data_IF_298256162266
#
_entry.id   IF_298256162266
#
_cell.length_a   1.000
_cell.length_b   1.000
_cell.length_c   1.000
_cell.angle_alpha   90.00
_cell.angle_beta   90.00
_cell.angle_gamma   90.00
#
_symmetry.space_group_name_H-M   'P 1'
#
loop_
_entity.id
_entity.type
_entity.pdbx_description
1 polymer ?
#
# COMPACT_ATOMS: atom_id res chain seq x y z
N UNK A 1 -27.80 -4.57 10.73
CA UNK A 1 -28.00 -3.50 10.16
C UNK A 1 -26.71 -3.90 8.98
N UNK A 2 -27.43 -4.06 7.41
CA UNK A 2 -26.63 -4.38 6.83
C UNK A 2 -25.59 -3.05 5.90
N UNK A 3 -24.39 -3.28 6.27
CA UNK A 3 -23.59 -2.23 6.04
C UNK A 3 -23.19 -2.08 4.29
N UNK A 4 -23.29 -0.93 3.64
CA UNK A 4 -23.46 -0.72 2.32
C UNK A 4 -22.62 0.72 2.41
N UNK A 5 -21.53 0.43 1.24
CA UNK A 5 -20.19 0.98 0.66
C UNK A 5 -20.23 1.10 -0.89
N UNK A 6 -20.67 2.42 -1.20
CA UNK A 6 -20.64 3.23 -2.60
C UNK A 6 -19.48 3.76 -2.77
N UNK A 7 -18.71 3.27 -3.89
CA UNK A 7 -17.70 3.76 -4.44
C UNK A 7 -18.09 5.10 -5.45
N UNK A 8 -17.29 6.10 -5.12
CA UNK A 8 -17.44 7.23 -5.81
C UNK A 8 -16.70 7.77 -6.72
N UNK A 9 -15.16 7.58 -6.85
CA UNK A 9 -14.18 7.70 -7.45
C UNK A 9 -13.33 6.42 -7.44
N UNK A 10 -12.66 6.40 -8.77
CA UNK A 10 -10.84 5.44 -9.02
C UNK A 10 -10.34 6.52 -9.80
N UNK A 11 -8.81 6.04 -9.10
CA UNK A 11 -7.84 7.30 -9.48
C UNK A 11 -6.65 6.88 -9.15
N UNK A 12 -5.42 6.35 -10.34
CA UNK A 12 -4.54 5.93 -10.49
C UNK A 12 -3.67 7.31 -10.22
N UNK A 13 -2.82 6.92 -8.91
CA UNK A 13 -2.02 8.55 -8.60
C UNK A 13 -0.77 7.79 -8.93
N UNK A 14 -0.05 8.58 -9.73
CA UNK A 14 1.22 8.81 -9.95
C UNK A 14 2.42 9.69 -9.33
N UNK A 15 3.45 8.69 -9.35
CA UNK A 15 4.85 10.07 -8.78
C UNK A 15 4.57 11.20 -9.53
N UNK A 16 4.83 12.11 -8.23
CA UNK A 16 4.64 13.96 -8.64
C UNK A 16 5.54 14.14 -9.46
N UNK A 17 6.90 13.33 -9.53
CA UNK A 17 7.89 13.73 -10.41
C UNK A 17 8.68 12.61 -11.45
N UNK A 18 9.45 12.19 -12.23
CA UNK A 18 10.26 11.55 -12.74
C UNK A 18 10.88 10.78 -11.68
N UNK A 19 10.84 9.38 -11.43
CA UNK A 19 11.33 8.19 -10.84
C UNK A 19 12.49 7.45 -11.55
N UNK A 20 12.68 6.82 -10.58
CA UNK A 20 14.22 5.73 -11.63
C UNK A 20 13.27 4.80 -12.46
N UNK A 21 13.72 4.76 -13.81
CA UNK A 21 12.46 3.41 -14.31
C UNK A 21 13.76 2.15 -14.73
N UNK A 22 12.95 0.96 -13.68
CA UNK A 22 14.39 0.08 -14.16
C UNK A 22 13.32 -1.14 -13.29
N UNK A 23 14.00 -2.51 -13.61
CA UNK A 23 14.54 -3.52 -12.98
C UNK A 23 14.05 -3.85 -11.29
N UNK A 24 13.29 -3.62 -10.26
CA UNK A 24 13.79 -3.89 -8.99
C UNK A 24 13.69 -5.21 -8.54
N UNK A 25 15.02 -6.36 -8.14
CA UNK A 25 15.13 -7.76 -8.03
C UNK A 25 14.32 -7.46 -6.80
N UNK A 26 13.21 -8.86 -6.36
CA UNK A 26 12.87 -9.18 -5.62
C UNK A 26 13.70 -10.41 -4.67
N UNK A 27 14.21 -10.31 -3.37
CA UNK A 27 14.94 -11.56 -2.45
C UNK A 27 13.89 -12.71 -2.35
N UNK A 28 14.81 -13.47 -2.16
CA UNK A 28 13.59 -14.98 -1.68
C UNK A 28 12.92 -14.19 -0.61
N UNK A 29 13.21 -13.68 0.72
CA UNK A 29 12.26 -13.22 1.45
C UNK A 29 11.49 -12.61 1.30
N UNK A 30 11.64 -11.67 0.03
CA UNK A 30 10.65 -11.09 -0.44
C UNK A 30 9.02 -12.23 -1.46
N UNK A 31 9.74 -13.19 -2.19
CA UNK A 31 9.04 -14.16 -2.47
C UNK A 31 8.54 -15.46 -2.12
N UNK A 32 9.10 -15.70 -0.44
CA UNK A 32 8.85 -16.64 0.51
C UNK A 32 7.09 -16.56 0.53
N UNK A 33 6.91 -15.28 0.71
CA UNK A 33 5.44 -15.90 1.10
C UNK A 33 4.05 -15.63 0.47
N UNK A 34 3.27 -16.62 0.78
CA UNK A 34 2.11 -16.91 -0.63
C UNK A 34 1.15 -16.22 -0.31
N UNK A 35 0.72 -15.79 0.58
CA UNK A 35 -0.10 -14.46 0.53
C UNK A 35 0.21 -13.59 -0.28
N UNK A 36 -0.03 -13.06 -1.04
CA UNK A 36 -0.54 -12.02 -2.19
C UNK A 36 -0.40 -10.93 -1.87
N UNK A 37 -1.77 -10.29 -1.23
CA UNK A 37 -2.52 -8.86 -0.32
C UNK A 37 -2.60 -9.46 1.35
N UNK A 38 -1.76 -7.81 1.45
CA UNK A 38 -1.76 -7.88 2.99
C UNK A 38 -2.47 -6.24 3.19
N UNK A 39 -4.14 -6.43 4.15
CA UNK A 39 -4.65 -5.24 3.94
C UNK A 39 -4.49 -4.61 5.86
N UNK A 40 -4.69 -3.21 5.29
CA UNK A 40 -4.85 -2.93 7.09
C UNK A 40 -5.58 -1.72 6.93
N UNK A 41 -6.56 -1.68 7.70
CA UNK A 41 -7.90 -0.51 7.99
C UNK A 41 -7.77 0.64 9.60
N UNK A 42 -7.34 1.65 9.20
CA UNK A 42 -7.26 2.35 9.52
C UNK A 42 -8.42 3.16 10.09
N UNK A 43 -9.18 3.50 11.28
CA UNK A 43 -10.22 4.44 11.54
C UNK A 43 -10.10 5.55 12.40
N UNK A 44 -10.68 7.02 11.76
CA UNK A 44 -10.27 8.28 11.86
C UNK A 44 -11.66 8.72 12.74
N UNK A 45 -12.53 9.03 13.74
CA UNK A 45 -13.01 9.63 14.27
C UNK A 45 -13.16 11.89 13.85
N UNK A 46 -14.28 11.87 13.44
CA UNK A 46 -14.26 12.99 12.70
C UNK A 46 -13.83 13.78 14.23
N UNK A 47 -13.19 15.54 13.36
CA UNK A 47 -12.17 15.92 14.11
C UNK A 47 -13.05 17.37 14.50
N UNK A 48 -14.51 17.51 13.49
CA UNK A 48 -14.99 18.35 13.25
C UNK A 48 -14.60 19.51 12.36
N UNK A 49 -13.08 19.39 11.83
CA UNK A 49 -12.62 20.40 10.65
C UNK A 49 -13.44 19.83 9.45
N UNK A 50 -13.34 21.35 8.81
CA UNK A 50 -14.32 21.09 6.86
C UNK A 50 -13.18 20.51 6.34
N UNK A 51 -12.14 20.55 6.53
CA UNK A 51 -10.85 19.91 5.68
C UNK A 51 -10.48 19.07 6.14
N UNK A 52 -11.38 17.96 7.00
CA UNK A 52 -10.66 16.74 8.06
C UNK A 52 -10.66 15.74 6.72
N UNK A 53 -9.89 14.88 6.28
CA UNK A 53 -10.04 14.20 5.29
C UNK A 53 -9.63 14.60 3.69
N UNK A 54 -8.98 16.04 3.80
CA UNK A 54 -8.94 16.06 2.27
C UNK A 54 -8.42 15.52 0.87
N UNK A 55 -9.16 15.52 0.07
CA UNK A 55 -9.23 14.21 -0.95
C UNK A 55 -8.18 15.11 -1.40
N UNK A 56 -7.92 16.57 -1.71
CA UNK A 56 -6.71 17.22 -2.97
C UNK A 56 -5.66 17.23 -2.09
N UNK A 57 -5.55 17.45 -1.03
CA UNK A 57 -4.32 16.99 0.26
C UNK A 57 -3.74 15.84 -0.06
N UNK A 58 -4.50 14.80 0.33
CA UNK A 58 -4.44 13.50 0.62
C UNK A 58 -3.47 13.13 -0.86
N UNK A 59 -4.17 12.68 -2.27
CA UNK A 59 -3.93 12.61 -3.41
C UNK A 59 -2.73 13.32 -3.94
N UNK A 60 -2.40 14.64 -3.65
CA UNK A 60 -1.16 15.41 -3.61
C UNK A 60 0.03 15.04 -2.99
N UNK A 61 -0.42 14.71 -1.54
CA UNK A 61 1.28 13.86 -0.76
C UNK A 61 1.42 12.83 -1.34
N UNK A 62 0.06 12.08 -1.39
CA UNK A 62 0.43 10.17 -2.12
C UNK A 62 1.39 10.80 -3.47
N UNK A 63 0.89 11.54 -4.34
CA UNK A 63 1.71 11.83 -5.92
C UNK A 63 3.37 12.30 -5.40
N UNK A 64 3.46 12.74 -4.26
CA UNK A 64 5.14 13.25 -3.79
C UNK A 64 5.52 12.26 -2.78
N UNK A 65 4.62 11.24 -1.79
CA UNK A 65 5.60 10.12 -1.49
C UNK A 65 5.69 9.34 -2.00
N UNK A 66 4.95 8.89 -3.42
CA UNK A 66 5.69 7.65 -4.55
C UNK A 66 6.89 8.39 -5.47
N UNK A 67 7.52 10.01 -5.23
CA UNK A 67 8.75 9.81 -5.22
C UNK A 67 9.69 8.95 -4.50
N UNK A 68 10.19 9.38 -3.48
CA UNK A 68 10.97 7.81 -2.75
C UNK A 68 10.53 6.59 -2.81
N UNK A 69 9.45 6.74 -2.17
CA UNK A 69 8.74 5.11 -2.53
C UNK A 69 8.37 4.77 -3.70
N UNK A 70 8.78 5.34 -4.98
CA UNK A 70 8.19 4.50 -6.37
C UNK A 70 8.15 3.48 -6.91
N UNK A 71 8.84 2.44 -5.91
CA UNK A 71 8.49 0.70 -6.60
C UNK A 71 7.36 0.66 -6.49
N UNK A 72 5.81 1.51 -5.32
CA UNK A 72 5.12 0.78 -5.33
C UNK A 72 4.13 1.34 -6.16
N UNK A 73 4.72 2.18 -6.91
CA UNK A 73 3.67 2.96 -7.94
C UNK A 73 3.72 1.93 -9.09
N UNK A 74 5.08 0.79 -8.76
CA UNK A 74 5.38 -0.22 -10.06
C UNK A 74 4.39 -1.47 -10.59
N UNK A 75 4.45 -1.97 -10.89
CA UNK A 75 3.86 -3.35 -11.74
C UNK A 75 5.20 -4.67 -11.50
N UNK A 76 4.19 -6.00 -11.10
CA UNK A 76 5.15 -7.28 -10.88
C UNK A 76 5.14 -7.41 -12.07
N UNK A 77 6.08 -8.07 -13.10
CA UNK A 77 6.27 -8.98 -13.92
C UNK A 77 7.36 -10.17 -13.55
N UNK A 78 7.75 -11.09 -14.69
CA UNK A 78 8.45 -12.06 -14.55
C UNK A 78 9.65 -11.44 -15.34
N UNK A 79 11.46 -11.75 -15.02
CA UNK A 79 11.93 -11.30 -15.71
C UNK A 79 11.93 -12.51 -17.21
N UNK A 80 13.98 -12.43 -17.58
CA UNK A 80 13.39 -13.44 -18.72
C UNK A 80 13.55 -14.86 -18.43
N UNK A 81 14.34 -15.04 -16.88
CA UNK A 81 14.44 -16.21 -16.03
C UNK A 81 13.01 -16.72 -15.43
N UNK A 82 12.11 -16.05 -15.76
CA UNK A 82 10.78 -16.36 -14.96
C UNK A 82 11.15 -15.97 -13.80
N UNK A 83 12.08 -15.36 -13.14
CA UNK A 83 11.88 -14.89 -11.53
C UNK A 83 11.11 -13.13 -11.39
N UNK A 84 10.70 -13.45 -10.24
CA UNK A 84 9.36 -12.17 -10.11
C UNK A 84 10.41 -10.58 -9.89
N UNK A 85 9.81 -10.12 -10.50
CA UNK A 85 10.55 -8.33 -9.87
C UNK A 85 9.41 -7.80 -10.48
N UNK A 86 9.94 -6.11 -9.38
CA UNK A 86 8.94 -5.09 -9.76
C UNK A 86 9.43 -4.11 -10.73
N UNK A 87 8.53 -4.31 -11.65
CA UNK A 87 8.70 -3.00 -12.99
C UNK A 87 8.53 -1.50 -12.57
N UNK A 88 9.72 -1.17 -12.41
CA UNK A 88 9.21 0.21 -11.58
C UNK A 88 8.94 1.44 -12.66
N UNK A 89 7.39 1.08 -13.13
CA UNK A 89 7.13 2.18 -14.42
C UNK A 89 6.22 3.14 -14.36
N UNK A 90 5.55 3.71 -12.99
CA UNK A 90 5.21 4.77 -12.69
C UNK A 90 3.61 4.75 -12.96
N UNK A 91 3.13 3.56 -13.38
CA UNK A 91 1.76 3.39 -13.71
C UNK A 91 0.99 3.85 -12.54
N UNK A 92 1.56 3.51 -11.38
CA UNK A 92 0.57 4.85 -10.36
C UNK A 92 -0.02 3.60 -9.15
N UNK A 93 -0.48 4.02 -8.03
CA UNK A 93 -1.41 3.56 -7.03
C UNK A 93 -3.05 3.74 -7.35
N UNK A 94 -3.77 2.86 -7.35
CA UNK A 94 -5.08 3.20 -7.30
C UNK A 94 -5.57 3.61 -5.68
N UNK A 95 -6.07 4.31 -6.27
CA UNK A 95 -6.89 5.62 -4.70
C UNK A 95 -8.29 5.39 -5.34
N UNK A 96 -8.80 4.77 -4.50
CA UNK A 96 -10.70 4.73 -4.11
C UNK A 96 -11.10 5.89 -3.19
N UNK A 97 -12.51 6.28 -3.60
CA UNK A 97 -13.17 7.18 -2.95
C UNK A 97 -14.33 6.14 -2.54
N UNK A 98 -14.95 6.24 -1.70
CA UNK A 98 -16.20 5.57 -0.92
C UNK A 98 -16.37 6.56 -0.31
N UNK A 99 -18.14 6.14 0.36
CA UNK A 99 -18.95 7.06 0.85
C UNK A 99 -20.22 5.72 1.91
N UNK A 100 -20.52 5.75 2.76
CA UNK A 100 -21.23 4.52 3.63
C UNK A 100 -22.45 5.23 4.18
N UNK A 101 -23.57 4.64 4.34
CA UNK A 101 -24.58 5.62 5.20
C UNK A 101 -24.49 5.42 6.58
N UNK A 102 -23.84 4.25 7.11
CA UNK A 102 -23.86 3.37 8.34
C UNK A 102 -22.73 4.60 9.01
N UNK A 103 -22.14 4.16 10.40
CA UNK A 103 -21.96 5.16 11.49
C UNK A 103 -20.54 3.88 11.21
N UNK A 104 -19.16 4.34 11.83
CA UNK A 104 -18.18 3.47 12.07
C UNK A 104 -18.79 2.48 13.50
N UNK A 105 -19.28 3.31 14.48
CA UNK A 105 -19.72 2.47 15.11
C UNK A 105 -20.97 1.06 14.92
N UNK A 106 -21.53 1.17 14.09
CA UNK A 106 -21.99 0.24 12.98
C UNK A 106 -21.35 -0.83 13.19
N UNK A 107 -20.31 -0.86 12.72
CA UNK A 107 -19.42 -2.47 12.60
C UNK A 107 -19.45 -3.10 14.17
N UNK A 108 -19.49 -1.61 15.22
CA UNK A 108 -19.30 -2.75 16.55
C UNK A 108 -17.73 -3.08 16.89
N UNK A 109 -17.16 -4.54 17.22
CA UNK A 109 -15.63 -4.60 17.36
C UNK A 109 -14.92 -4.73 16.03
N UNK A 110 -14.26 -3.47 16.00
CA UNK A 110 -13.15 -3.47 14.81
C UNK A 110 -12.48 -4.76 14.90
N UNK A 111 -11.68 -5.30 15.23
CA UNK A 111 -10.69 -6.64 15.43
C UNK A 111 -11.77 -7.50 14.65
N UNK A 112 -13.23 -7.62 14.96
CA UNK A 112 -13.40 -9.24 14.42
C UNK A 112 -14.72 -8.83 13.81
N UNK A 113 -15.11 -7.77 13.57
CA UNK A 113 -16.59 -7.37 12.16
C UNK A 113 -16.37 -8.14 11.23
N UNK A 114 -17.33 -9.23 10.97
CA UNK A 114 -17.38 -9.69 9.19
C UNK A 114 -17.39 -8.96 8.41
N UNK A 115 -17.69 -7.42 8.48
CA UNK A 115 -18.29 -6.43 7.40
C UNK A 115 -16.82 -5.85 7.06
N UNK A 116 -15.70 -5.63 7.92
CA UNK A 116 -14.63 -4.47 8.00
C UNK A 116 -14.20 -5.11 6.32
N UNK A 117 -13.79 -6.77 5.68
CA UNK A 117 -13.67 -6.55 4.45
C UNK A 117 -14.46 -5.65 3.09
N UNK A 118 -15.34 -5.35 3.26
CA UNK A 118 -16.19 -4.31 2.60
C UNK A 118 -15.67 -3.03 2.55
N UNK A 119 -15.38 -2.71 3.52
CA UNK A 119 -14.02 -1.22 3.59
C UNK A 119 -12.57 -1.41 2.55
N UNK A 120 -11.89 -2.94 2.26
CA UNK A 120 -11.37 -2.75 1.57
C UNK A 120 -11.62 -2.77 -0.03
N UNK A 121 -10.94 -2.41 -0.98
CA UNK A 121 -11.25 -2.83 -2.59
C UNK A 121 -11.68 -4.21 -2.55
N UNK A 122 -12.06 -4.67 -3.56
CA UNK A 122 -12.09 -6.19 -4.24
C UNK A 122 -10.68 -6.49 -5.08
N UNK A 123 -10.59 -7.88 -4.56
CA UNK A 123 -8.84 -8.50 -4.77
C UNK A 123 -9.12 -8.22 -6.47
N UNK A 124 -8.16 -8.28 -6.90
CA UNK A 124 -7.88 -8.00 -8.62
C UNK A 124 -8.28 -9.16 -9.23
N UNK A 125 -8.67 -9.78 -10.52
CA UNK A 125 -8.50 -10.52 -10.91
C UNK A 125 -6.94 -10.81 -11.10
N UNK A 126 -6.59 -12.22 -10.76
CA UNK A 126 -5.52 -12.56 -11.14
C UNK A 126 -5.43 -13.45 -12.35
N UNK A 127 -6.43 -13.98 -12.88
CA UNK A 127 -5.79 -14.61 -14.24
C UNK A 127 -5.76 -13.64 -15.66
N UNK A 128 -5.78 -12.49 -15.42
CA UNK A 128 -5.28 -10.94 -16.34
C UNK A 128 -4.06 -10.92 -16.08
N UNK A 129 -3.12 -11.93 -15.64
CA UNK A 129 -1.71 -11.77 -15.56
C UNK A 129 -1.15 -10.50 -14.22
N UNK A 130 -0.19 -11.03 -13.77
CA UNK A 130 0.46 -10.11 -12.83
C UNK A 130 0.68 -8.94 -12.58
N UNK A 131 1.00 -8.28 -14.78
CA UNK A 131 1.47 -6.95 -14.69
C UNK A 131 0.01 -5.80 -14.63
N UNK A 132 -1.15 -6.82 -14.49
CA UNK A 132 -2.71 -6.14 -14.54
C UNK A 132 -2.95 -5.28 -13.84
N UNK A 133 -2.95 -5.43 -12.27
CA UNK A 133 -3.17 -4.90 -11.21
C UNK A 133 -2.24 -3.90 -10.53
N UNK A 134 -2.61 -3.04 -9.37
CA UNK A 134 -1.42 -2.53 -8.78
C UNK A 134 -0.82 -2.86 -7.90
N UNK A 135 0.06 -2.47 -7.32
CA UNK A 135 1.07 -3.13 -6.30
C UNK A 135 0.47 -2.50 -5.06
N UNK A 136 -0.39 -1.15 -4.73
CA UNK A 136 -0.69 -0.86 -3.49
C UNK A 136 -2.06 0.00 -4.35
N UNK A 137 -2.94 -0.06 -3.45
CA UNK A 137 -4.45 0.02 -3.72
C UNK A 137 -5.20 0.97 -2.52
N UNK A 138 -5.39 2.18 -1.54
CA UNK A 138 -5.85 2.69 -0.81
C UNK A 138 -7.54 3.20 -1.32
N UNK A 139 -7.82 3.33 -0.03
CA UNK A 139 -9.20 3.13 0.07
C UNK A 139 -9.70 4.22 0.92
N UNK A 140 -10.57 5.41 1.01
CA UNK A 140 -11.16 6.53 1.66
C UNK A 140 -12.66 5.93 1.43
N UNK A 141 -13.32 5.72 2.66
CA UNK A 141 -14.61 5.61 3.20
C UNK A 141 -14.98 6.47 4.52
N UNK A 142 -15.83 7.67 3.60
CA UNK A 142 -16.40 8.84 4.18
C UNK A 142 -18.04 7.90 4.95
N UNK A 143 -17.60 8.03 6.18
CA UNK A 143 -19.03 7.65 6.67
C UNK A 143 -20.03 8.56 7.12
N UNK A 144 -21.18 8.53 7.47
CA UNK A 144 -22.54 9.65 7.72
C UNK A 144 -22.72 10.40 9.24
N UNK A 145 -21.13 9.55 10.05
CA UNK A 145 -20.85 10.14 11.42
C UNK A 145 -19.93 11.22 11.05
N UNK A 146 -19.44 11.00 9.82
CA UNK A 146 -18.33 11.95 9.79
C UNK A 146 -17.03 11.32 9.77
N UNK A 147 -16.50 10.31 10.55
CA UNK A 147 -15.70 9.52 10.62
C UNK A 147 -15.10 9.22 9.32
N UNK A 148 -14.20 8.49 9.39
CA UNK A 148 -13.45 8.03 7.74
C UNK A 148 -12.58 7.33 8.29
N UNK A 149 -12.55 6.06 7.54
CA UNK A 149 -11.74 4.53 7.40
C UNK A 149 -10.97 4.82 6.22
N UNK A 150 -9.66 4.53 6.69
CA UNK A 150 -8.55 4.55 5.41
C UNK A 150 -8.03 2.73 4.98
N UNK A 151 -8.60 2.23 4.30
CA UNK A 151 -8.15 0.72 3.74
C UNK A 151 -6.65 1.34 2.53
N UNK A 152 -5.57 0.56 3.88
CA UNK A 152 -4.08 0.08 3.03
C UNK A 152 -3.73 -1.49 2.90
N UNK A 153 -4.18 -1.68 1.27
CA UNK A 153 -3.92 -2.92 0.83
C UNK A 153 -2.54 -3.29 -0.40
N UNK A 154 -1.60 -4.17 0.09
CA UNK A 154 -0.45 -3.96 -0.58
C UNK A 154 -0.17 -5.72 -1.14
N UNK A 155 0.62 -5.66 -2.14
CA UNK A 155 1.22 -6.40 -2.44
C UNK A 155 1.99 -7.08 -1.67
N UNK A 156 2.09 -7.93 -0.93
CA UNK A 156 3.06 -8.13 0.16
C UNK A 156 4.52 -8.64 -0.08
N UNK A 157 4.81 -8.72 -1.43
CA UNK A 157 6.07 -8.90 -1.92
C UNK A 157 6.95 -7.49 -2.24
N UNK A 158 5.90 -6.61 -2.43
CA UNK A 158 6.67 -5.44 -2.31
C UNK A 158 7.09 -4.44 -1.15
N UNK A 159 6.45 -4.79 -0.07
CA UNK A 159 6.76 -4.56 1.34
C UNK A 159 5.98 -5.39 2.12
N UNK A 160 6.63 -5.24 3.60
CA UNK A 160 6.67 -5.92 4.64
C UNK A 160 5.84 -5.03 5.39
N UNK A 161 5.59 -5.59 6.76
CA UNK A 161 4.33 -4.74 7.51
C UNK A 161 4.97 -3.41 7.84
N UNK A 162 6.33 -3.58 8.35
CA UNK A 162 6.81 -2.15 8.28
C UNK A 162 7.42 -1.13 7.54
N UNK A 163 7.53 -1.68 5.87
CA UNK A 163 7.51 -1.06 4.81
C UNK A 163 6.44 -0.16 4.60
N UNK A 164 5.28 -1.00 4.96
CA UNK A 164 4.17 -0.47 5.08
C UNK A 164 3.46 0.61 5.78
N UNK A 165 3.80 1.05 6.48
CA UNK A 165 4.09 1.29 8.03
C UNK A 165 4.54 2.86 7.60
N UNK A 166 5.81 2.54 7.37
CA UNK A 166 6.93 3.45 6.99
C UNK A 166 6.09 4.28 6.08
N UNK A 167 5.22 3.91 5.05
CA UNK A 167 4.82 4.24 3.68
C UNK A 167 3.64 5.16 4.18
N UNK A 168 2.88 4.54 5.21
CA UNK A 168 1.97 5.64 5.65
C UNK A 168 1.79 6.50 6.45
N UNK A 169 3.17 6.57 7.45
CA UNK A 169 3.99 7.47 7.79
C UNK A 169 4.37 8.74 7.02
N UNK A 170 5.30 8.37 6.13
CA UNK A 170 5.45 9.17 5.29
C UNK A 170 4.90 10.20 4.51
N UNK A 171 3.56 9.32 4.55
CA UNK A 171 2.57 10.18 3.27
C UNK A 171 1.70 10.76 4.06
N UNK A 172 1.34 10.47 5.72
CA UNK A 172 0.82 11.76 6.38
C UNK A 172 1.71 12.94 7.09
N UNK A 173 3.13 12.68 7.22
CA UNK A 173 3.81 13.59 7.21
C UNK A 173 3.91 14.73 6.01
N UNK A 174 3.75 14.45 4.48
CA UNK A 174 3.97 15.07 3.42
C UNK A 174 2.04 15.66 3.65
N UNK A 175 1.35 15.48 4.25
CA UNK A 175 -0.39 16.01 4.10
C UNK A 175 -0.15 16.85 5.01
N UNK A 176 0.81 16.73 6.26
CA UNK A 176 0.79 17.74 6.94
C UNK A 176 1.63 18.83 6.98
N UNK A 177 2.36 18.72 5.50
CA UNK A 177 3.02 19.79 4.84
C UNK A 177 4.38 19.67 5.05
N UNK A 178 5.27 18.51 5.69
CA UNK A 178 6.52 18.62 5.70
C UNK A 178 7.17 18.22 4.90
N UNK A 179 8.43 18.81 4.66
CA UNK A 179 9.18 18.88 3.35
C UNK A 179 10.08 18.04 3.27
N UNK A 180 10.46 17.53 4.29
CA UNK A 180 11.47 16.27 4.29
C UNK A 180 10.48 14.84 5.48
N UNK A 181 11.02 13.80 4.76
CA UNK A 181 10.32 12.70 5.53
C UNK A 181 11.67 12.52 6.74
N UNK A 182 11.02 11.89 7.74
CA UNK A 182 11.56 11.33 8.71
C UNK A 182 12.42 10.11 9.07
N UNK A 183 12.14 8.90 8.07
CA UNK A 183 13.01 8.19 7.62
C UNK A 183 12.77 7.70 6.16
N UNK A 184 13.59 8.15 5.27
CA UNK A 184 13.67 8.11 3.97
C UNK A 184 13.65 6.35 3.68
N UNK A 185 12.88 6.19 2.59
CA UNK A 185 13.31 4.56 2.43
C UNK A 185 15.02 3.94 1.57
N UNK A 186 14.88 2.81 2.08
CA UNK A 186 16.29 2.10 1.16
C UNK A 186 15.54 1.37 0.41
N UNK A 187 15.81 1.47 -0.86
CA UNK A 187 15.44 0.60 -2.01
C UNK A 187 16.38 -0.02 -2.52
N UNK A 188 17.37 -1.03 -1.73
CA UNK A 188 18.24 -1.96 -2.13
C UNK A 188 18.22 -3.26 -2.07
N UNK A 189 17.53 -4.19 -2.38
CA UNK A 189 16.70 -6.10 -2.21
C UNK A 189 18.03 -6.72 -2.13
N UNK A 190 19.00 -6.15 -3.14
CA UNK A 190 20.71 -6.88 -3.02
C UNK A 190 21.42 -7.18 -1.84
N UNK A 191 20.88 -6.45 -0.82
CA UNK A 191 21.30 -6.66 0.62
C UNK A 191 21.00 -7.74 1.06
N UNK A 192 20.18 -8.33 0.49
CA UNK A 192 19.54 -9.75 1.15
C UNK A 192 19.62 -11.19 0.04
N UNK A 193 21.11 -10.44 -0.44
CA UNK A 193 21.49 -11.54 -1.87
C UNK A 193 22.15 -12.66 -0.33
N UNK A 194 21.87 -13.94 -1.00
CA UNK A 194 22.54 -14.39 -0.59
C UNK A 194 24.67 -14.82 -0.84
N UNK A 195 25.01 -14.61 0.06
CA UNK A 195 26.62 -15.01 0.02
C UNK A 195 26.84 -15.99 -1.11
N UNK A 196 27.78 -15.38 -2.12
CA UNK A 196 28.56 -16.24 -3.05
C UNK A 196 29.88 -16.18 -2.72
N UNK A 197 30.52 -17.10 -2.69
CA UNK A 197 29.95 -18.54 -2.30
C UNK A 197 29.39 -18.27 -0.81
N UNK A 198 28.69 -19.45 -0.01
CA UNK A 198 27.84 -19.64 1.13
C UNK A 198 29.16 -19.17 2.09
N UNK A 199 29.10 -18.49 3.12
CA UNK A 199 29.85 -18.19 4.65
C UNK A 199 28.61 -18.09 5.90
N UNK A 200 29.37 -19.51 6.51
CA UNK A 200 28.74 -19.84 7.58
C UNK A 200 29.52 -19.23 8.81
N UNK A 201 28.88 -17.91 8.92
CA UNK A 201 29.70 -17.06 10.21
C UNK A 201 29.10 -17.90 11.55
N UNK A 202 27.75 -18.03 11.77
CA UNK A 202 27.49 -18.43 12.71
C UNK A 202 27.10 -19.83 12.65
N UNK A 203 27.49 -20.60 14.09
CA UNK A 203 27.02 -22.20 13.62
C UNK A 203 25.59 -22.15 14.35
N UNK A 204 24.70 -22.40 13.00
CA UNK A 204 23.13 -22.73 13.68
C UNK A 204 23.11 -24.53 13.85
N UNK A 205 22.82 -24.63 14.96
CA UNK A 205 22.53 -25.98 15.64
C UNK A 205 21.10 -26.88 15.22
N UNK A 206 20.65 -25.71 14.42
CA UNK A 206 19.28 -26.23 14.02
C UNK A 206 19.14 -27.07 12.90
N UNK A 207 20.46 -27.20 11.89
CA UNK A 207 20.73 -27.72 10.97
C UNK A 207 21.70 -28.97 11.14
#
# INVERSE_FOLDING_TARGET
MTIDIKVKERTLVKPAEKTPRHSLWLSDLDLLYDERRAACIYFYKSNGASNFFDLAVLKEALARVLVPYYPVAGRLRHDDDGRLEINCNEEGVLFIVAESSSAIDDFGDLITSPELPKLTAPAPDYSAGVSSFPLMTLQITYFKCGGVSLSVDAEHRVLDGNSAFNFVNAWSEIAQGRLHLTVPPVIDRTLLRARDPPQILLNHTEY
#
